data_IF_868247902206
#
_entry.id   IF_868247902206
#
_cell.length_a   1.000
_cell.length_b   1.000
_cell.length_c   1.000
_cell.angle_alpha   90.00
_cell.angle_beta   90.00
_cell.angle_gamma   90.00
#
_symmetry.space_group_name_H-M   'P 1'
#
loop_
_entity.id
_entity.type
_entity.pdbx_description
1 polymer ?
#
# COMPACT_ATOMS: atom_id res chain seq x y z
N UNK A 1 -12.96 -9.31 20.48
CA UNK A 1 -13.29 -10.75 19.95
C UNK A 1 -11.46 -11.12 19.82
N UNK A 2 -11.70 -12.59 20.17
CA UNK A 2 -10.05 -13.14 19.94
C UNK A 2 -10.53 -14.56 19.39
N UNK A 3 -11.65 -15.22 19.76
CA UNK A 3 -12.03 -16.70 18.74
C UNK A 3 -13.17 -16.42 18.26
N UNK A 4 -13.26 -16.76 16.48
CA UNK A 4 -14.73 -16.58 16.00
C UNK A 4 -14.69 -18.24 15.61
N UNK A 5 -15.94 -18.72 15.40
CA UNK A 5 -16.68 -19.53 15.15
C UNK A 5 -17.66 -19.72 14.56
N UNK A 6 -17.56 -19.93 12.63
CA UNK A 6 -18.37 -20.17 11.88
C UNK A 6 -19.19 -21.39 11.64
N UNK A 7 -20.18 -21.27 11.46
CA UNK A 7 -20.99 -22.87 10.95
C UNK A 7 -21.35 -22.46 10.13
N UNK A 8 -20.86 -23.00 9.07
CA UNK A 8 -21.24 -22.85 7.21
C UNK A 8 -21.97 -23.58 7.12
N UNK A 9 -23.68 -23.33 6.70
CA UNK A 9 -24.47 -24.09 6.94
C UNK A 9 -25.01 -23.87 5.88
N UNK A 10 -24.92 -22.51 5.26
CA UNK A 10 -26.43 -21.80 3.94
C UNK A 10 -25.04 -21.71 3.09
N UNK A 11 -25.76 -21.72 1.60
CA UNK A 11 -25.03 -20.92 0.50
C UNK A 11 -25.88 -19.57 0.47
N UNK A 12 -25.44 -18.95 0.12
CA UNK A 12 -26.05 -17.58 0.19
C UNK A 12 -26.06 -16.97 -1.47
N UNK A 13 -27.32 -17.32 -2.45
CA UNK A 13 -27.16 -17.18 -3.86
C UNK A 13 -26.74 -15.99 -3.95
N UNK A 14 -27.18 -15.35 -5.11
CA UNK A 14 -26.82 -13.53 -5.74
C UNK A 14 -28.19 -13.20 -5.55
N UNK A 15 -29.54 -14.06 -5.56
CA UNK A 15 -30.41 -13.16 -5.25
C UNK A 15 -30.71 -12.77 -3.66
N UNK A 16 -29.48 -13.27 -2.49
CA UNK A 16 -29.47 -13.08 -1.05
C UNK A 16 -30.32 -14.31 -0.79
N UNK A 17 -30.69 -15.18 -1.30
CA UNK A 17 -31.98 -16.50 -0.76
C UNK A 17 -30.72 -17.08 -0.09
N UNK A 18 -30.93 -17.88 1.05
CA UNK A 18 -29.92 -19.24 1.48
C UNK A 18 -30.39 -20.37 1.25
N UNK A 19 -29.56 -21.02 0.62
CA UNK A 19 -29.93 -22.69 0.62
C UNK A 19 -28.85 -23.43 1.45
N UNK A 20 -29.21 -24.78 2.41
CA UNK A 20 -28.85 -25.35 3.16
C UNK A 20 -27.70 -26.31 1.85
N UNK A 21 -26.58 -25.92 2.71
CA UNK A 21 -25.66 -26.82 2.25
C UNK A 21 -25.59 -28.55 2.39
N UNK A 22 -25.69 -29.26 1.22
CA UNK A 22 -25.35 -30.95 1.22
C UNK A 22 -24.26 -31.47 2.25
N UNK A 23 -22.95 -30.34 2.85
CA UNK A 23 -22.27 -30.44 3.78
C UNK A 23 -22.11 -29.35 4.42
N UNK A 24 -22.51 -29.43 6.37
CA UNK A 24 -21.59 -28.31 7.22
C UNK A 24 -20.42 -28.66 6.84
N UNK A 25 -19.92 -27.62 7.18
CA UNK A 25 -18.37 -27.09 7.65
C UNK A 25 -18.28 -26.26 8.92
N UNK A 26 -17.17 -26.23 9.56
CA UNK A 26 -16.68 -25.05 11.03
C UNK A 26 -15.58 -24.59 10.31
N UNK A 27 -15.65 -23.46 10.28
CA UNK A 27 -14.20 -22.37 10.12
C UNK A 27 -14.01 -21.97 11.62
N UNK A 28 -12.72 -21.88 11.90
CA UNK A 28 -12.24 -21.06 12.80
C UNK A 28 -11.22 -19.94 12.65
N UNK A 29 -11.32 -18.89 13.05
CA UNK A 29 -10.67 -18.12 13.45
C UNK A 29 -9.89 -17.23 14.66
N UNK A 30 -8.65 -17.41 14.80
CA UNK A 30 -8.61 -17.07 16.62
C UNK A 30 -7.04 -15.89 15.88
N UNK A 31 -7.52 -14.50 16.23
CA UNK A 31 -6.30 -13.40 16.02
C UNK A 31 -5.00 -13.97 16.83
N UNK A 32 -3.74 -14.77 16.51
CA UNK A 32 -2.79 -14.68 17.16
C UNK A 32 -2.05 -13.69 17.78
N UNK A 33 -2.07 -12.46 17.57
CA UNK A 33 -1.17 -11.41 18.42
C UNK A 33 -2.49 -10.81 19.26
N UNK A 34 -3.85 -11.05 19.39
CA UNK A 34 -4.51 -11.03 20.34
C UNK A 34 -4.84 -11.69 21.63
N UNK A 35 -4.58 -13.03 20.94
CA UNK A 35 -4.62 -13.60 21.93
C UNK A 35 -3.64 -14.46 22.90
N UNK A 36 -1.79 -13.58 22.57
CA UNK A 36 -0.67 -13.26 22.74
C UNK A 36 -0.86 -12.12 23.86
N UNK A 37 -1.88 -11.14 23.45
CA UNK A 37 -1.62 -10.33 24.61
C UNK A 37 -2.52 -9.81 25.79
N UNK A 38 -3.32 -11.42 25.76
CA UNK A 38 -4.02 -11.37 26.98
C UNK A 38 -3.03 -12.69 27.86
N UNK A 39 -2.56 -13.61 27.28
CA UNK A 39 -1.73 -14.54 27.90
C UNK A 39 -0.46 -13.72 28.33
N UNK A 40 -0.07 -12.85 27.65
CA UNK A 40 0.79 -11.95 28.28
C UNK A 40 0.46 -10.78 29.64
N UNK A 41 -1.30 -10.65 29.68
CA UNK A 41 -1.63 -9.89 30.43
C UNK A 41 -1.09 -8.49 30.08
N UNK A 42 -1.28 -7.96 28.43
CA UNK A 42 -0.25 -6.68 28.42
C UNK A 42 -1.73 -6.04 27.39
N UNK A 43 -2.10 -4.58 27.85
CA UNK A 43 -3.28 -3.91 27.29
C UNK A 43 -3.35 -3.52 25.55
N UNK A 44 -2.14 -3.80 24.83
CA UNK A 44 -1.98 -3.26 23.80
C UNK A 44 -1.56 -4.86 23.15
N UNK A 45 -1.96 -5.33 21.44
CA UNK A 45 -0.91 -5.82 20.49
C UNK A 45 0.32 -5.40 20.36
N UNK A 46 0.95 -3.92 20.74
CA UNK A 46 2.09 -3.63 20.58
C UNK A 46 2.66 -3.67 21.86
N UNK A 47 2.59 -4.40 22.89
CA UNK A 47 3.09 -4.61 23.96
C UNK A 47 3.59 -5.66 23.71
N UNK A 48 3.19 -6.35 23.05
CA UNK A 48 3.50 -8.14 23.26
C UNK A 48 5.11 -8.23 22.25
N UNK A 49 5.86 -9.64 22.89
CA UNK A 49 6.77 -10.04 22.27
C UNK A 49 6.88 -9.83 20.98
N UNK A 50 5.86 -10.32 20.09
CA UNK A 50 5.57 -9.81 18.62
C UNK A 50 5.74 -9.11 18.13
N UNK A 51 5.40 -7.82 18.46
CA UNK A 51 5.50 -6.34 18.56
C UNK A 51 7.09 -5.63 19.02
N UNK A 52 7.14 -5.75 20.37
CA UNK A 52 8.32 -5.16 21.23
C UNK A 52 9.42 -5.22 20.21
N UNK A 53 10.31 -5.96 19.48
CA UNK A 53 11.56 -5.83 18.67
C UNK A 53 11.53 -5.64 17.74
N UNK A 54 10.20 -4.96 17.01
CA UNK A 54 9.72 -4.62 15.95
C UNK A 54 10.16 -2.90 16.52
N UNK A 55 9.13 -2.66 16.92
CA UNK A 55 9.52 -1.25 17.66
C UNK A 55 10.25 -0.86 18.24
N UNK A 56 11.13 -1.37 18.90
CA UNK A 56 12.45 -1.49 19.69
C UNK A 56 13.72 -1.12 18.45
N UNK A 57 13.13 -1.67 17.25
CA UNK A 57 14.47 -1.51 15.76
C UNK A 57 14.18 -0.35 15.43
N UNK A 58 12.70 0.35 15.37
CA UNK A 58 12.16 1.16 14.79
C UNK A 58 13.04 2.45 15.49
N UNK A 59 12.95 2.62 17.17
CA UNK A 59 13.30 3.16 17.70
C UNK A 59 14.84 3.73 17.44
N UNK A 60 15.83 2.34 17.43
CA UNK A 60 17.80 2.56 16.96
C UNK A 60 17.32 2.98 15.74
N UNK A 61 16.75 3.06 14.71
CA UNK A 61 16.78 3.29 13.27
C UNK A 61 16.48 5.33 13.42
N UNK A 62 15.26 5.43 14.14
CA UNK A 62 15.10 6.61 14.12
C UNK A 62 15.48 7.65 15.39
N UNK A 63 16.41 7.20 16.14
CA UNK A 63 17.06 7.70 17.05
C UNK A 63 15.59 7.98 18.64
N UNK A 64 14.98 7.65 18.66
CA UNK A 64 13.85 7.83 19.67
C UNK A 64 13.39 6.49 20.14
N UNK A 65 13.01 6.41 21.53
CA UNK A 65 12.86 4.92 21.66
C UNK A 65 11.15 5.23 21.73
N UNK A 66 10.04 3.80 21.27
CA UNK A 66 8.95 4.02 21.51
C UNK A 66 8.64 4.13 22.52
N UNK A 67 8.86 3.98 24.15
CA UNK A 67 7.89 4.61 25.04
C UNK A 67 8.49 5.87 25.53
N UNK A 68 9.59 6.43 25.11
CA UNK A 68 9.57 7.62 25.05
C UNK A 68 8.92 9.09 23.55
N UNK A 69 8.25 8.34 23.00
CA UNK A 69 8.03 9.26 21.87
C UNK A 69 6.43 9.51 22.21
N UNK A 70 6.17 10.28 21.73
CA UNK A 70 4.81 11.47 21.84
C UNK A 70 3.81 10.13 21.25
N UNK A 71 2.03 10.76 21.95
CA UNK A 71 1.57 10.23 21.07
C UNK A 71 1.40 9.80 19.65
N UNK A 72 1.59 11.28 18.72
CA UNK A 72 1.47 10.85 17.41
C UNK A 72 2.59 10.17 16.68
N UNK A 73 3.82 10.45 17.47
CA UNK A 73 5.23 9.19 17.08
C UNK A 73 4.90 7.71 17.79
N UNK A 74 3.92 7.30 18.47
CA UNK A 74 4.08 6.17 18.82
C UNK A 74 2.75 5.57 17.56
N UNK A 75 2.07 6.30 17.36
CA UNK A 75 1.22 5.50 16.35
C UNK A 75 1.54 5.68 14.92
N UNK A 76 2.99 6.75 14.50
CA UNK A 76 3.70 6.17 14.09
C UNK A 76 4.52 4.92 14.05
N UNK A 77 5.49 4.33 14.69
CA UNK A 77 5.60 3.70 14.93
C UNK A 77 5.00 1.86 15.21
N UNK A 78 3.77 2.25 15.57
CA UNK A 78 2.69 0.98 15.28
C UNK A 78 2.59 0.79 13.94
N UNK A 79 2.19 1.69 12.70
CA UNK A 79 1.84 1.88 11.44
C UNK A 79 3.26 1.40 11.25
N UNK A 80 4.34 1.71 11.04
CA UNK A 80 5.36 1.24 10.35
C UNK A 80 5.48 -0.30 11.08
N UNK A 81 5.20 -0.58 12.30
CA UNK A 81 5.76 -2.08 12.66
C UNK A 81 4.77 -2.88 11.71
N UNK A 82 3.44 -2.65 11.56
CA UNK A 82 2.48 -3.26 11.08
C UNK A 82 2.64 -3.46 9.25
N UNK A 83 2.94 -2.26 8.72
CA UNK A 83 2.89 -2.80 7.43
C UNK A 83 4.45 -3.12 7.20
N UNK A 84 5.54 -3.18 8.01
CA UNK A 84 6.86 -3.92 7.67
C UNK A 84 6.52 -4.94 7.50
N UNK A 85 5.36 -5.73 8.78
CA UNK A 85 5.39 -7.34 8.26
C UNK A 85 4.49 -7.41 6.98
N UNK A 86 3.62 -6.74 6.93
CA UNK A 86 2.88 -6.93 5.76
C UNK A 86 3.63 -7.05 4.50
N UNK A 87 4.37 -6.29 4.00
CA UNK A 87 5.38 -5.92 3.02
C UNK A 87 6.11 -6.89 2.99
N UNK A 88 6.98 -7.10 3.84
CA UNK A 88 7.72 -8.34 3.78
C UNK A 88 7.07 -9.56 3.59
N UNK A 89 6.25 -10.27 4.37
CA UNK A 89 5.16 -11.04 3.82
C UNK A 89 4.88 -11.25 2.57
N UNK A 90 4.21 -10.31 2.00
CA UNK A 90 3.80 -10.27 0.68
C UNK A 90 4.82 -10.33 -0.41
N UNK A 91 5.95 -9.29 -0.35
CA UNK A 91 6.79 -9.92 -0.97
C UNK A 91 8.09 -11.11 -1.53
N UNK A 92 7.47 -11.60 -0.15
CA UNK A 92 8.11 -12.88 0.26
C UNK A 92 7.38 -14.12 -0.79
N UNK A 93 5.91 -13.51 -0.66
CA UNK A 93 4.97 -14.73 -1.47
C UNK A 93 5.43 -13.88 -2.91
N UNK A 94 6.40 -13.51 -3.80
CA UNK A 94 6.46 -12.47 -4.93
C UNK A 94 5.32 -11.81 -5.37
N UNK A 95 4.73 -10.71 -4.45
CA UNK A 95 3.61 -9.52 -4.96
C UNK A 95 5.05 -8.60 -5.12
N UNK A 96 4.75 -7.31 -5.89
CA UNK A 96 5.32 -6.77 -6.19
C UNK A 96 4.19 -5.52 -6.29
N UNK A 97 4.75 -4.48 -5.80
CA UNK A 97 4.42 -2.79 -5.75
C UNK A 97 4.17 -2.66 -7.38
N UNK A 98 2.87 -1.83 -7.82
CA UNK A 98 2.28 -2.24 -8.94
C UNK A 98 1.03 -0.74 -8.95
N UNK A 99 1.07 -0.38 -9.94
CA UNK A 99 -0.11 0.59 -10.10
C UNK A 99 -1.69 -0.19 -10.07
N UNK A 100 -1.75 -1.07 -10.47
CA UNK A 100 -3.03 -2.35 -10.08
C UNK A 100 -2.68 -3.47 -9.16
N UNK A 101 -4.04 -4.08 -9.10
CA UNK A 101 -4.60 -5.37 -7.86
C UNK A 101 -3.63 -5.44 -6.87
N UNK A 102 -3.49 -6.42 -6.62
CA UNK A 102 -2.17 -6.46 -4.92
C UNK A 102 -1.24 -5.27 -4.95
N UNK A 103 -0.45 -5.46 -6.09
CA UNK A 103 0.77 -4.51 -6.30
C UNK A 103 0.06 -3.20 -5.84
N UNK A 104 -0.61 -2.88 -6.43
CA UNK A 104 -0.91 -1.39 -5.66
C UNK A 104 -1.00 -1.33 -4.22
N UNK A 105 -2.02 -2.42 -3.48
CA UNK A 105 -2.21 -2.43 -2.10
C UNK A 105 -0.90 -2.53 -1.36
N UNK A 106 0.25 -3.34 -1.68
CA UNK A 106 1.87 -2.79 -1.32
C UNK A 106 2.06 -1.77 -1.28
N UNK A 107 2.22 -1.30 -2.72
CA UNK A 107 2.28 0.05 -3.14
C UNK A 107 1.95 1.19 -1.89
N UNK A 108 0.73 1.14 -1.89
CA UNK A 108 -0.18 1.92 -0.68
C UNK A 108 0.43 1.77 0.48
N UNK A 109 0.67 0.65 1.13
CA UNK A 109 1.18 0.47 2.53
C UNK A 109 2.61 0.57 2.88
N UNK A 110 3.20 0.37 1.60
CA UNK A 110 4.61 1.07 1.29
C UNK A 110 4.72 2.45 1.80
N UNK A 111 4.24 3.37 1.35
CA UNK A 111 4.04 4.78 1.03
C UNK A 111 3.21 5.06 2.01
N UNK A 112 2.27 4.53 2.69
CA UNK A 112 1.95 5.25 3.99
C UNK A 112 2.90 5.14 5.35
N UNK A 113 3.52 4.16 5.29
CA UNK A 113 4.94 3.95 6.17
C UNK A 113 6.13 4.67 6.24
N UNK A 114 6.46 5.30 4.62
CA UNK A 114 7.13 6.35 3.96
C UNK A 114 6.71 7.89 5.00
N UNK A 115 5.69 7.62 4.95
CA UNK A 115 4.64 8.97 5.17
C UNK A 115 4.86 9.23 6.95
N UNK A 116 4.35 7.74 7.50
CA UNK A 116 4.75 7.83 8.69
C UNK A 116 6.00 8.13 9.20
N UNK A 117 7.16 7.40 8.57
CA UNK A 117 8.25 7.99 8.37
C UNK A 117 8.65 9.55 9.02
N UNK A 118 7.93 10.24 8.19
CA UNK A 118 7.91 11.62 8.37
C UNK A 118 7.93 12.40 9.47
N UNK A 119 6.97 11.93 10.16
CA UNK A 119 6.29 11.64 11.27
C UNK A 119 7.40 11.86 12.67
N UNK A 120 8.05 10.69 12.16
CA UNK A 120 9.74 10.30 13.13
C UNK A 120 10.77 10.91 12.41
N UNK A 121 11.04 12.34 11.96
CA UNK A 121 11.94 12.98 11.07
C UNK A 121 12.81 12.17 10.33
N UNK A 122 12.08 11.06 9.44
CA UNK A 122 13.12 10.45 8.67
C UNK A 122 13.11 10.29 7.37
N UNK A 123 14.14 11.02 6.58
CA UNK A 123 14.17 11.92 5.16
C UNK A 123 14.61 10.77 4.44
N UNK A 124 15.65 9.81 4.59
CA UNK A 124 16.10 8.84 4.27
C UNK A 124 15.15 7.15 4.40
N UNK A 125 15.87 6.79 2.67
CA UNK A 125 15.22 5.71 2.95
C UNK A 125 15.49 4.60 4.44
N UNK A 126 14.20 4.09 4.96
CA UNK A 126 14.78 3.31 6.37
C UNK A 126 13.74 2.06 6.65
N UNK A 127 12.81 1.86 6.02
CA UNK A 127 11.65 1.09 5.95
C UNK A 127 12.48 -0.24 5.45
N UNK A 128 13.08 -0.82 4.83
CA UNK A 128 13.95 -1.78 4.76
C UNK A 128 14.70 -2.19 5.79
N UNK A 129 15.53 -1.71 6.50
CA UNK A 129 16.41 -1.88 7.65
C UNK A 129 15.68 -2.66 8.83
N UNK A 130 14.47 -2.58 8.88
CA UNK A 130 13.66 -3.39 9.71
C UNK A 130 13.31 -4.79 9.05
N UNK A 131 13.86 -5.17 7.96
CA UNK A 131 13.88 -6.68 7.64
C UNK A 131 14.43 -7.86 7.86
N UNK A 132 15.16 -7.39 8.65
CA UNK A 132 16.44 -8.85 9.51
C UNK A 132 15.10 -8.77 10.47
N UNK A 133 15.05 -7.57 11.38
CA UNK A 133 14.12 -8.06 12.84
C UNK A 133 13.02 -9.04 12.46
N UNK A 134 12.67 -9.04 11.25
CA UNK A 134 11.18 -9.83 10.78
C UNK A 134 12.07 -11.18 10.62
N UNK A 135 12.96 -11.59 10.26
CA UNK A 135 13.86 -12.24 10.05
C UNK A 135 14.10 -13.33 11.15
N UNK A 136 14.46 -12.80 12.51
CA UNK A 136 14.92 -12.87 13.23
C UNK A 136 13.31 -13.74 14.15
N UNK A 137 12.65 -12.81 14.31
CA UNK A 137 11.47 -13.36 14.56
C UNK A 137 10.73 -14.09 14.07
N UNK A 138 10.28 -14.33 13.36
CA UNK A 138 9.88 -15.05 12.50
C UNK A 138 10.42 -16.11 11.33
N UNK A 139 11.90 -16.05 11.22
CA UNK A 139 12.08 -17.14 9.96
C UNK A 139 12.28 -18.39 10.50
N UNK A 140 12.22 -18.51 11.54
CA UNK A 140 12.02 -20.34 12.38
C UNK A 140 10.01 -20.81 11.80
N UNK A 141 9.33 -20.12 11.73
CA UNK A 141 8.30 -20.51 11.29
C UNK A 141 8.22 -20.19 9.98
N UNK A 142 8.64 -18.87 8.91
CA UNK A 142 8.75 -19.43 7.79
C UNK A 142 10.22 -18.81 7.00
N UNK A 143 10.76 -20.02 6.91
CA UNK A 143 11.98 -20.36 6.11
C UNK A 143 12.11 -18.83 4.96
N UNK A 144 10.67 -18.92 3.86
CA UNK A 144 10.74 -18.28 2.91
C UNK A 144 11.18 -16.79 3.06
N UNK A 145 10.52 -16.21 4.02
CA UNK A 145 11.60 -15.06 4.63
C UNK A 145 12.83 -14.39 4.50
N UNK A 146 13.45 -15.80 5.29
CA UNK A 146 14.83 -15.93 5.52
C UNK A 146 15.72 -15.71 4.09
N UNK A 147 14.99 -16.77 3.26
CA UNK A 147 15.59 -16.68 1.94
C UNK A 147 15.61 -15.94 1.03
N UNK A 148 14.68 -14.91 0.97
CA UNK A 148 14.04 -13.73 0.25
C UNK A 148 14.39 -12.22 0.88
N UNK A 149 15.36 -12.02 2.34
CA UNK A 149 15.36 -11.57 2.65
C UNK A 149 16.08 -10.38 1.93
N UNK A 150 17.10 -10.42 1.33
CA UNK A 150 17.96 -9.25 0.73
C UNK A 150 16.82 -8.75 -0.57
N UNK A 151 16.13 -9.52 -1.41
CA UNK A 151 15.25 -9.65 -2.43
C UNK A 151 14.42 -8.51 -1.78
N UNK A 152 13.42 -8.92 -0.91
CA UNK A 152 12.65 -8.04 0.02
C UNK A 152 13.20 -6.53 0.13
N UNK A 153 14.44 -6.60 0.90
CA UNK A 153 15.41 -5.18 1.25
C UNK A 153 15.00 -4.35 0.01
N UNK A 154 15.71 -4.52 -1.33
CA UNK A 154 15.85 -4.36 -2.68
C UNK A 154 14.41 -3.18 -3.07
N UNK A 155 13.59 -4.45 -2.96
CA UNK A 155 12.52 -3.71 -3.06
C UNK A 155 11.56 -2.59 -2.65
N UNK A 156 11.95 -2.89 -1.15
CA UNK A 156 11.13 -1.75 -0.53
C UNK A 156 11.90 -0.51 -0.12
N UNK A 157 13.79 -0.75 -0.55
CA UNK A 157 14.28 0.43 -0.29
C UNK A 157 13.73 0.96 -1.92
N UNK A 158 14.03 0.02 -2.85
CA UNK A 158 13.47 0.93 -4.09
C UNK A 158 12.36 1.89 -4.70
N UNK A 159 11.62 0.82 -4.16
CA UNK A 159 10.19 2.43 -3.81
C UNK A 159 10.14 3.31 -3.07
N UNK A 160 10.81 2.74 -1.74
CA UNK A 160 11.09 3.67 -0.69
C UNK A 160 11.95 5.50 -1.41
N UNK A 161 13.03 4.64 -1.78
CA UNK A 161 13.33 6.06 -2.85
C UNK A 161 13.13 6.72 -3.49
N UNK A 162 12.49 6.03 -4.49
CA UNK A 162 11.54 6.64 -5.56
C UNK A 162 10.22 7.34 -4.80
N UNK A 163 9.56 7.14 -4.19
CA UNK A 163 8.61 7.90 -3.63
C UNK A 163 8.55 9.21 -2.52
N UNK A 164 10.22 8.87 -1.79
CA UNK A 164 11.01 10.25 -1.37
C UNK A 164 11.07 11.35 -2.05
N UNK A 165 11.53 11.24 -4.06
CA UNK A 165 11.52 12.40 -4.47
C UNK A 165 10.14 13.12 -4.29
N UNK A 166 9.49 12.38 -3.75
CA UNK A 166 7.82 13.45 -4.26
C UNK A 166 7.11 13.41 -3.26
N UNK A 167 7.23 12.84 -2.22
CA UNK A 167 6.71 12.48 -1.12
C UNK A 167 6.49 14.23 -0.28
N UNK A 168 7.38 15.02 -0.17
CA UNK A 168 7.59 16.02 0.63
C UNK A 168 7.26 16.84 0.28
N UNK A 169 7.35 17.35 -1.43
CA UNK A 169 6.45 18.47 -1.87
C UNK A 169 5.34 17.81 -2.39
N UNK A 170 4.94 16.46 -2.40
CA UNK A 170 2.85 16.44 -1.74
C UNK A 170 2.56 16.19 -0.47
N UNK A 171 3.34 16.78 0.30
CA UNK A 171 2.74 16.81 1.88
C UNK A 171 2.65 18.78 1.79
N UNK A 172 3.33 19.68 0.97
CA UNK A 172 3.45 20.79 1.08
C UNK A 172 2.50 21.11 0.02
N UNK A 173 1.82 20.56 -0.87
CA UNK A 173 0.78 21.10 -1.38
C UNK A 173 -0.18 20.74 -0.83
N UNK A 174 -0.10 19.52 -0.59
CA UNK A 174 -1.16 19.12 0.82
C UNK A 174 -1.77 20.14 1.95
N UNK A 175 -0.79 20.81 2.24
CA UNK A 175 -1.18 21.93 3.14
C UNK A 175 -1.52 23.06 2.34
N UNK A 176 -1.02 23.34 1.75
CA UNK A 176 -1.17 24.60 0.64
C UNK A 176 -3.28 24.13 0.43
N UNK A 177 -3.60 23.11 0.08
CA UNK A 177 -4.92 22.81 -0.41
C UNK A 177 -5.53 22.92 1.16
N UNK A 178 -5.16 22.35 1.96
CA UNK A 178 -5.32 22.65 3.31
C UNK A 178 -5.68 23.95 4.02
N UNK A 179 -4.77 25.25 3.67
CA UNK A 179 -4.77 25.94 3.87
C UNK A 179 -5.81 27.24 3.14
N UNK A 180 -5.60 27.23 2.38
CA UNK A 180 -7.09 27.79 1.13
C UNK A 180 -8.27 27.28 1.50
N UNK A 181 -8.75 26.07 1.92
CA UNK A 181 -9.86 25.69 2.07
C UNK A 181 -10.44 26.24 3.72
N UNK A 182 -9.37 26.40 4.86
CA UNK A 182 -9.56 26.58 5.71
C UNK A 182 -9.67 27.96 5.87
N UNK A 183 -9.30 28.80 4.76
CA UNK A 183 -9.65 30.23 4.67
C UNK A 183 -11.51 30.29 4.13
N UNK A 184 -11.31 29.33 3.44
CA UNK A 184 -12.73 29.20 2.92
C UNK A 184 -13.77 28.85 3.70
N UNK A 185 -13.27 28.24 4.64
CA UNK A 185 -14.25 27.62 6.00
C UNK A 185 -14.68 26.33 5.36
N UNK A 186 -14.03 25.67 4.73
CA UNK A 186 -14.62 24.27 3.84
C UNK A 186 -13.52 23.11 4.28
N UNK A 187 -14.14 21.77 4.51
CA UNK A 187 -13.29 20.76 4.93
C UNK A 187 -13.48 19.61 4.47
N UNK A 188 -14.33 19.55 2.91
CA UNK A 188 -14.05 18.86 2.22
C UNK A 188 -13.20 18.67 0.57
N UNK A 189 -11.56 18.70 0.50
CA UNK A 189 -10.99 18.48 -0.62
C UNK A 189 -11.65 18.08 -1.90
N UNK A 190 -12.00 19.23 -2.72
CA UNK A 190 -12.00 18.93 -4.25
C UNK A 190 -11.70 17.60 -4.85
N UNK A 191 -12.25 16.98 -5.30
CA UNK A 191 -11.54 15.70 -6.17
C UNK A 191 -10.76 15.89 -7.35
N UNK A 192 -11.31 17.47 -8.06
CA UNK A 192 -10.07 17.81 -8.56
C UNK A 192 -8.48 18.04 -8.09
N UNK A 193 -8.46 18.55 -6.32
CA UNK A 193 -7.16 18.79 -6.31
C UNK A 193 -6.67 17.37 -5.32
N UNK A 194 -7.53 16.69 -5.41
CA UNK A 194 -7.12 15.20 -5.17
C UNK A 194 -6.61 14.31 -6.12
N UNK A 195 -7.07 14.57 -7.31
CA UNK A 195 -6.30 14.25 -8.83
C UNK A 195 -5.29 14.79 -8.80
N UNK A 196 -5.49 15.78 -9.17
CA UNK A 196 -3.63 16.50 -9.17
C UNK A 196 -2.51 15.94 -7.96
N UNK A 197 -2.86 16.17 -6.87
CA UNK A 197 -1.74 15.79 -5.76
C UNK A 197 -1.77 13.74 -6.67
N UNK A 198 -2.70 12.90 -6.80
CA UNK A 198 -2.33 11.73 -7.32
C UNK A 198 -1.60 12.07 -9.01
N UNK A 199 -1.86 12.53 -10.10
CA UNK A 199 -1.48 12.33 -11.26
C UNK A 199 -0.35 12.75 -11.34
N UNK A 200 -0.35 14.66 -10.60
CA UNK A 200 0.68 15.19 -11.21
C UNK A 200 2.25 15.21 -9.84
N UNK A 201 1.87 15.07 -9.07
CA UNK A 201 2.80 14.41 -7.64
C UNK A 201 2.34 13.18 -7.15
N UNK A 202 2.17 12.21 -8.03
CA UNK A 202 2.05 10.96 -7.52
C UNK A 202 1.76 10.61 -5.83
N UNK A 203 1.26 11.41 -5.62
CA UNK A 203 0.33 11.00 -4.50
C UNK A 203 -0.55 10.70 -3.93
N UNK A 204 -0.85 9.30 -3.51
CA UNK A 204 -1.91 8.24 -3.61
C UNK A 204 -2.67 9.09 -2.86
N UNK A 205 -4.14 8.86 -3.28
CA UNK A 205 -5.46 9.42 -2.92
C UNK A 205 -5.49 9.05 -1.40
N UNK A 206 -5.19 7.83 -0.85
CA UNK A 206 -5.89 6.99 0.14
C UNK A 206 -4.39 8.12 1.30
N UNK A 207 -3.62 8.40 0.82
CA UNK A 207 -2.73 9.05 1.77
C UNK A 207 -3.16 10.44 2.08
N UNK A 208 -3.50 11.07 0.75
CA UNK A 208 -4.54 12.02 0.77
C UNK A 208 -5.37 12.30 1.65
N UNK A 209 -6.58 10.93 1.88
CA UNK A 209 -7.83 11.03 2.86
C UNK A 209 -7.23 10.47 4.20
N UNK A 210 -6.18 9.73 4.00
CA UNK A 210 -5.41 9.66 5.41
C UNK A 210 -4.89 10.96 6.23
N UNK A 211 -4.45 11.75 5.54
CA UNK A 211 -4.09 12.68 6.15
C UNK A 211 -4.88 13.75 6.10
N UNK A 212 -6.28 13.86 5.06
CA UNK A 212 -7.48 14.67 5.69
C UNK A 212 -7.84 14.45 6.96
N UNK A 213 -8.71 13.32 7.01
CA UNK A 213 -9.24 12.30 8.19
C UNK A 213 -8.17 12.87 9.65
N UNK A 214 -7.16 12.69 9.63
CA UNK A 214 -5.80 13.28 10.61
C UNK A 214 -6.46 14.41 11.10
N UNK A 215 -7.13 15.36 9.76
CA UNK A 215 -7.02 16.62 10.67
C UNK A 215 -8.79 17.16 10.69
N UNK A 216 -9.22 16.27 10.61
CA UNK A 216 -11.21 16.70 10.24
C UNK A 216 -11.48 17.32 8.89
N UNK A 217 -10.81 16.86 7.89
CA UNK A 217 -10.87 17.42 6.42
C UNK A 217 -11.09 15.77 5.82
N UNK A 218 -12.10 16.13 4.84
CA UNK A 218 -12.80 14.39 4.05
C UNK A 218 -12.17 14.87 2.54
N UNK A 219 -12.08 13.80 2.03
CA UNK A 219 -11.80 14.10 0.06
C UNK A 219 -13.23 13.84 -0.32
N UNK A 220 -13.73 14.79 -1.57
CA UNK A 220 -14.62 14.48 -2.81
C UNK A 220 -14.21 13.26 -3.26
N UNK A 221 -14.03 11.66 -2.85
CA UNK A 221 -13.92 10.66 -3.84
C UNK A 221 -14.86 10.22 -4.92
N UNK A 222 -16.38 10.97 -4.81
CA UNK A 222 -16.92 10.84 -6.02
C UNK A 222 -16.47 12.10 -7.59
N UNK A 223 -16.19 12.65 -6.73
CA UNK A 223 -15.03 13.95 -7.89
C UNK A 223 -13.78 13.49 -8.27
N UNK A 224 -12.87 12.34 -7.18
CA UNK A 224 -11.91 12.41 -7.91
C UNK A 224 -11.99 11.02 -8.86
N UNK A 225 -13.03 10.20 -8.69
CA UNK A 225 -13.85 8.81 -9.44
C UNK A 225 -13.96 9.76 -10.93
N UNK A 226 -14.67 10.91 -10.98
CA UNK A 226 -14.97 11.73 -12.17
C UNK A 226 -13.58 12.05 -13.01
N UNK A 227 -12.64 12.51 -12.31
CA UNK A 227 -11.41 13.38 -12.78
C UNK A 227 -10.61 12.24 -13.49
N UNK A 228 -10.13 10.98 -12.29
CA UNK A 228 -10.12 9.64 -12.68
C UNK A 228 -10.09 8.87 -14.44
N UNK A 229 -11.78 8.84 -14.21
CA UNK A 229 -12.44 8.68 -15.97
C UNK A 229 -12.38 9.26 -17.18
N UNK A 230 -12.03 10.78 -16.73
CA UNK A 230 -12.29 12.04 -17.69
C UNK A 230 -10.89 11.52 -18.48
N UNK A 231 -9.53 11.66 -17.45
CA UNK A 231 -8.24 10.74 -17.34
C UNK A 231 -7.64 9.63 -18.15
N UNK A 232 -8.96 8.64 -18.16
CA UNK A 232 -8.78 7.20 -18.84
C UNK A 232 -9.43 7.12 -20.12
N UNK A 233 -10.10 8.17 -20.51
CA UNK A 233 -10.98 8.93 -21.71
C UNK A 233 -10.21 9.26 -22.32
N UNK A 234 -8.98 10.10 -21.94
CA UNK A 234 -7.83 10.80 -22.79
C UNK A 234 -7.08 10.02 -23.22
N UNK A 235 -6.66 9.19 -22.14
CA UNK A 235 -5.42 8.53 -23.14
C UNK A 235 -5.96 7.15 -24.15
N UNK A 236 -7.14 6.51 -23.72
CA UNK A 236 -7.61 5.95 -24.74
C UNK A 236 -8.25 7.06 -26.18
N UNK A 237 -8.58 8.20 -26.06
CA UNK A 237 -8.84 8.86 -27.14
C UNK A 237 -7.32 9.11 -27.95
N UNK A 238 -6.17 9.34 -27.25
CA UNK A 238 -4.85 9.44 -27.48
C UNK A 238 -4.30 7.82 -28.02
N UNK A 239 -4.27 6.63 -27.19
CA UNK A 239 -3.98 5.70 -27.40
C UNK A 239 -5.04 5.14 -28.65
N UNK A 240 -5.54 5.48 -29.37
CA UNK A 240 -6.28 5.69 -30.66
C UNK A 240 -5.25 6.78 -31.71
N UNK A 241 -4.09 5.86 -31.29
CA UNK A 241 -2.88 6.73 -32.71
C UNK A 241 -4.24 6.22 -33.78
N UNK A 242 -4.30 7.33 -34.56
CA UNK A 242 -4.99 7.42 -36.08
C UNK A 242 -3.50 6.80 -36.44
N UNK A 243 -3.82 5.37 -37.14
CA UNK A 243 -3.38 5.76 -38.24
C UNK A 243 -3.72 6.87 -39.13
N UNK A 244 -3.11 7.84 -39.09
CA UNK A 244 -2.55 8.71 -40.19
C UNK A 244 -2.58 7.69 -41.33
N UNK A 245 -3.70 7.04 -42.28
CA UNK A 245 -3.29 7.17 -43.96
C UNK A 245 -2.00 8.09 -43.79
N UNK A 246 -0.99 8.22 -43.86
CA UNK A 246 -0.09 8.66 -44.87
C UNK A 246 -0.67 7.69 -45.68
N UNK A 247 -0.58 8.80 -46.75
CA UNK A 247 -0.79 8.12 -48.94
C UNK A 247 0.78 7.38 -48.57
N UNK A 248 0.74 5.88 -47.69
CA UNK A 248 1.61 5.11 -47.82
C UNK A 248 1.21 4.36 -49.31
N UNK A 249 1.91 5.03 -50.48
CA UNK A 249 1.56 4.20 -51.72
C UNK A 249 1.72 2.80 -51.47
N UNK A 250 0.99 2.06 -52.62
CA UNK A 250 1.07 0.42 -52.25
C UNK A 250 2.79 -0.17 -51.96
N UNK A 251 2.41 -1.61 -51.17
CA UNK A 251 3.48 -2.60 -50.58
C UNK A 251 4.52 -2.38 -51.59
N UNK A 252 5.69 -1.94 -51.32
CA UNK A 252 6.58 -2.26 -52.74
C UNK A 252 7.13 -3.09 -52.45
N UNK A 253 7.25 -4.61 -52.77
CA UNK A 253 8.23 -5.68 -52.40
C UNK A 253 9.60 -5.27 -52.87
N UNK A 254 10.72 -4.68 -52.35
CA UNK A 254 11.94 -4.99 -52.50
C UNK A 254 12.89 -5.53 -52.82
N UNK A 255 12.44 -7.25 -51.84
CA UNK A 255 13.16 -7.92 -52.47
C UNK A 255 12.41 -9.18 -52.76
N UNK A 256 12.16 -10.00 -52.84
CA UNK A 256 11.76 -11.70 -52.99
C UNK A 256 12.09 -12.11 -51.07
N UNK A 257 11.52 -12.67 -50.41
CA UNK A 257 11.74 -13.43 -49.34
C UNK A 257 11.77 -14.93 -49.80
N UNK A 258 13.43 -15.29 -49.77
CA UNK A 258 13.73 -16.36 -49.82
C UNK A 258 12.67 -17.55 -49.01
N UNK A 259 12.59 -19.00 -48.93
CA UNK A 259 11.68 -19.90 -47.77
C UNK A 259 12.90 -20.35 -46.76
N UNK A 260 12.62 -19.66 -45.28
CA UNK A 260 13.03 -19.99 -44.10
C UNK A 260 12.27 -21.13 -43.25
N UNK A 261 13.32 -21.74 -43.48
CA UNK A 261 12.67 -22.95 -42.60
C UNK A 261 12.94 -22.86 -41.04
N UNK A 262 12.29 -22.43 -40.08
CA UNK A 262 12.06 -22.61 -38.82
C UNK A 262 12.79 -23.92 -38.39
N UNK A 263 13.68 -24.25 -37.72
CA UNK A 263 14.03 -25.24 -36.88
C UNK A 263 14.08 -24.98 -35.40
N UNK A 264 13.53 -25.84 -34.72
CA UNK A 264 13.41 -25.78 -33.45
C UNK A 264 14.10 -25.82 -32.36
#
# INVERSE_FOLDING_TARGET
EIWNLVFIQFNRQSNGKLSLLPAKHVDTGMGFERLVRVLQKVDSNYETDIFKPILERIGEVVGVPFRSANAEQQVAFQVIADHIRMLTFSISDGALPSNEGRGYVLRRILRRAARFGRKLEMHEPFIFKLVPTLVELYGGAFPEIVEKAPYVMDVIRSEEESFNKTLDRGIEIFNDIISELKAKKQSVIPGGEAFKLYDTFGFPVDLTRVMAEEIGFSVDEDGFTVEMEKQRERARKAGKFTLQESEAGDWQVLNPAEETTFVG
#
